data_IF_051534673526
#
_entry.id   IF_051534673526
#
_cell.length_a   1.000
_cell.length_b   1.000
_cell.length_c   1.000
_cell.angle_alpha   90.00
_cell.angle_beta   90.00
_cell.angle_gamma   90.00
#
_symmetry.space_group_name_H-M   'P 1'
#
loop_
_entity.id
_entity.type
_entity.pdbx_description
1 polymer ?
#
# COMPACT_ATOMS: atom_id res chain seq x y z
N UNK A 1 1.42 -25.57 0.63
CA UNK A 1 0.14 -24.83 0.75
C UNK A 1 -0.81 -23.52 0.04
N UNK A 2 -1.40 -23.65 0.43
CA UNK A 2 -2.70 -23.03 -1.05
C UNK A 2 -2.24 -21.76 -0.85
N UNK A 3 -2.39 -21.07 -1.77
CA UNK A 3 -2.31 -19.36 -2.78
C UNK A 3 -3.15 -18.98 -1.87
N UNK A 4 -3.75 -17.85 -1.14
CA UNK A 4 -4.97 -17.18 -0.98
C UNK A 4 -4.98 -16.02 -1.10
N UNK A 5 -3.34 -15.14 -1.52
CA UNK A 5 -3.25 -13.67 -1.93
C UNK A 5 -1.94 -13.52 -2.19
N UNK A 6 -1.75 -12.26 -2.60
CA UNK A 6 -0.84 -11.87 -3.11
C UNK A 6 -0.52 -10.63 -3.12
N UNK A 7 0.70 -9.87 -2.73
CA UNK A 7 0.96 -8.86 -3.37
C UNK A 7 2.00 -8.48 -4.46
N UNK A 8 1.98 -7.15 -5.18
CA UNK A 8 3.13 -7.37 -5.84
C UNK A 8 3.63 -5.68 -5.75
N UNK A 9 4.80 -5.07 -6.11
CA UNK A 9 5.60 -4.16 -5.80
C UNK A 9 6.68 -4.33 -6.30
N UNK A 10 6.82 -2.82 -6.75
CA UNK A 10 7.81 -2.62 -7.51
C UNK A 10 9.28 -1.69 -6.55
N UNK A 11 10.26 -2.50 -6.46
CA UNK A 11 10.86 -1.38 -5.63
C UNK A 11 11.90 -0.70 -6.54
N UNK A 12 11.88 0.74 -6.13
CA UNK A 12 12.98 1.35 -6.87
C UNK A 12 13.57 2.95 -5.76
N UNK A 13 15.04 2.42 -5.66
CA UNK A 13 15.72 2.80 -4.52
C UNK A 13 14.94 2.92 -3.23
N UNK A 14 14.61 4.28 -2.89
CA UNK A 14 14.20 4.20 -1.44
C UNK A 14 12.18 4.31 -1.28
N UNK A 15 11.60 4.02 -2.70
CA UNK A 15 10.40 3.90 -2.93
C UNK A 15 9.81 2.78 -3.26
N UNK A 16 8.56 2.34 -2.73
CA UNK A 16 7.74 0.74 -2.79
C UNK A 16 6.06 1.17 -3.60
N UNK A 17 6.38 0.78 -4.95
CA UNK A 17 5.43 1.28 -5.74
C UNK A 17 4.49 -0.16 -6.06
N UNK A 18 3.79 -0.01 -5.07
CA UNK A 18 2.45 -1.27 -4.81
C UNK A 18 1.58 -1.30 -6.18
N UNK A 19 2.11 -2.44 -6.84
CA UNK A 19 1.22 -3.00 -8.15
C UNK A 19 -0.08 -3.48 -8.07
N UNK A 20 -0.67 -4.15 -7.29
CA UNK A 20 -1.42 -5.12 -7.38
C UNK A 20 -1.25 -6.01 -5.43
N UNK A 21 -2.37 -5.80 -5.55
CA UNK A 21 -2.68 -6.49 -4.32
C UNK A 21 -4.41 -7.32 -4.37
N UNK A 22 -4.15 -8.96 -3.99
CA UNK A 22 -5.22 -9.55 -5.04
C UNK A 22 -5.27 -10.80 -3.62
N UNK A 23 -6.76 -11.33 -3.36
CA UNK A 23 -6.84 -11.90 -2.30
C UNK A 23 -8.51 -13.08 -3.14
N UNK A 24 -7.96 -14.00 -3.13
CA UNK A 24 -8.96 -15.26 -3.68
C UNK A 24 -10.31 -14.72 -2.60
N UNK A 25 -11.49 -14.73 -3.66
CA UNK A 25 -13.00 -14.27 -3.04
C UNK A 25 -13.36 -15.23 -1.55
N UNK A 26 -12.92 -16.00 -1.96
CA UNK A 26 -13.19 -16.91 -0.06
C UNK A 26 -12.66 -16.95 0.97
N UNK A 27 -11.02 -16.24 0.70
CA UNK A 27 -10.69 -15.52 1.64
C UNK A 27 -10.99 -14.09 2.05
N UNK A 28 -11.52 -13.53 1.23
CA UNK A 28 -11.83 -11.67 1.66
C UNK A 28 -12.12 -11.69 3.30
N UNK A 29 -11.96 -10.25 3.24
CA UNK A 29 -12.97 -9.53 4.41
C UNK A 29 -12.27 -10.65 5.65
N UNK A 30 -11.03 -10.72 5.71
CA UNK A 30 -10.29 -12.28 6.86
C UNK A 30 -8.89 -11.41 7.06
N UNK A 31 -8.56 -10.13 6.37
CA UNK A 31 -7.33 -9.86 7.21
C UNK A 31 -6.03 -9.75 6.27
N UNK A 32 -6.73 -10.66 4.92
CA UNK A 32 -5.41 -11.31 4.43
C UNK A 32 -5.21 -10.19 3.72
N UNK A 33 -5.46 -9.19 3.13
CA UNK A 33 -5.29 -7.77 2.25
C UNK A 33 -3.96 -7.08 3.31
N UNK A 34 -4.65 -6.97 4.17
CA UNK A 34 -3.79 -6.04 5.32
C UNK A 34 -2.80 -6.87 5.64
N UNK A 35 -2.67 -7.74 5.95
CA UNK A 35 -1.69 -8.70 6.31
C UNK A 35 -0.60 -8.75 5.50
N UNK A 36 -0.55 -8.75 4.07
CA UNK A 36 0.22 -8.90 3.02
C UNK A 36 0.84 -7.40 3.03
N UNK A 37 -0.27 -6.19 2.76
CA UNK A 37 0.24 -4.91 3.32
C UNK A 37 0.87 -4.29 4.32
N UNK A 38 0.79 -5.42 5.18
CA UNK A 38 1.77 -5.21 6.45
C UNK A 38 3.47 -5.96 6.22
N UNK A 39 3.32 -7.24 5.91
CA UNK A 39 4.39 -8.07 5.39
C UNK A 39 5.32 -6.94 4.31
N UNK A 40 4.27 -6.69 3.12
CA UNK A 40 5.38 -6.01 2.73
C UNK A 40 6.47 -4.81 2.97
N UNK A 41 5.32 -3.78 3.92
CA UNK A 41 6.32 -2.87 4.84
C UNK A 41 7.35 -3.33 5.79
N UNK A 42 7.39 -4.50 6.50
CA UNK A 42 8.24 -4.56 7.34
C UNK A 42 9.25 -5.37 6.38
N UNK A 43 8.69 -5.83 5.08
CA UNK A 43 9.80 -6.39 3.88
C UNK A 43 10.90 -5.44 3.57
N UNK A 44 10.26 -3.76 3.35
CA UNK A 44 10.71 -2.66 2.91
C UNK A 44 11.94 -2.21 4.07
N UNK A 45 10.74 -2.03 4.94
CA UNK A 45 11.57 -1.53 6.31
C UNK A 45 12.89 -1.91 6.58
N UNK A 46 13.06 -3.12 6.76
CA UNK A 46 14.22 -3.89 6.67
C UNK A 46 15.48 -3.71 6.03
N UNK A 47 14.78 -3.27 4.49
CA UNK A 47 15.97 -2.52 3.84
C UNK A 47 15.60 -1.21 3.34
N UNK A 48 15.62 -0.76 4.00
CA UNK A 48 15.37 0.96 4.48
C UNK A 48 14.70 1.68 3.34
N UNK A 49 13.80 0.66 2.91
CA UNK A 49 12.14 1.47 1.89
C UNK A 49 12.07 1.90 3.05
N UNK A 50 11.19 2.85 3.04
CA UNK A 50 10.22 3.35 4.00
C UNK A 50 9.21 4.33 3.12
N UNK A 51 9.49 4.25 2.19
CA UNK A 51 8.02 5.20 1.00
C UNK A 51 7.21 4.26 0.16
N UNK A 52 5.66 4.57 0.56
CA UNK A 52 5.13 3.68 -0.59
C UNK A 52 3.95 4.40 -1.53
N UNK A 53 3.91 4.32 -2.88
CA UNK A 53 2.90 4.87 -3.39
C UNK A 53 2.06 4.07 -4.32
N UNK A 54 1.02 4.33 -4.24
CA UNK A 54 0.13 3.05 -5.42
C UNK A 54 -1.05 4.16 -6.03
N UNK A 55 -1.42 3.80 -6.90
CA UNK A 55 -2.91 4.09 -8.18
C UNK A 55 -3.78 3.24 -7.60
N UNK A 56 -5.27 3.99 -7.33
CA UNK A 56 -6.32 3.19 -7.37
C UNK A 56 -7.42 4.25 -8.31
N UNK A 57 -8.32 3.24 -8.90
CA UNK A 57 -9.68 3.86 -9.16
C UNK A 57 -10.25 4.32 -8.11
N UNK A 58 -10.95 5.87 -8.87
CA UNK A 58 -11.33 5.91 -7.69
C UNK A 58 -12.49 5.69 -7.47
N UNK A 59 -13.43 4.89 -7.85
CA UNK A 59 -14.81 4.47 -7.84
C UNK A 59 -14.45 2.60 -6.89
N UNK A 60 -13.11 2.65 -6.78
CA UNK A 60 -12.92 1.28 -6.02
C UNK A 60 -12.84 1.81 -4.55
N UNK A 61 -14.04 1.66 -4.16
CA UNK A 61 -14.02 1.88 -2.45
C UNK A 61 -13.55 1.05 -1.87
N UNK A 62 -13.63 -0.44 -2.01
CA UNK A 62 -12.94 -1.26 -0.79
C UNK A 62 -11.60 -1.42 -1.20
N UNK A 63 -10.63 -0.86 -2.17
CA UNK A 63 -9.44 -0.50 -1.89
C UNK A 63 -9.07 0.47 -1.14
N UNK A 64 -9.84 1.36 -1.83
CA UNK A 64 -9.62 2.53 -1.32
C UNK A 64 -9.71 2.82 0.34
N UNK A 65 -10.66 1.81 0.85
CA UNK A 65 -10.56 1.91 2.38
C UNK A 65 -9.44 0.69 2.85
N UNK A 66 -9.43 -0.21 1.92
CA UNK A 66 -8.38 -1.31 2.78
C UNK A 66 -6.86 0.05 2.85
N UNK A 67 -6.44 0.60 1.95
CA UNK A 67 -5.32 1.54 1.95
C UNK A 67 -5.16 2.48 3.04
N UNK A 68 -6.53 3.15 3.05
CA UNK A 68 -6.88 4.45 4.06
C UNK A 68 -6.63 3.67 5.80
N UNK A 69 -7.00 2.47 5.59
CA UNK A 69 -6.83 1.96 6.85
C UNK A 69 -4.88 0.95 7.05
N UNK A 70 -4.43 0.79 6.22
CA UNK A 70 -3.26 0.80 6.15
C UNK A 70 -2.05 2.30 6.63
N UNK A 71 -2.93 3.19 6.14
CA UNK A 71 -2.33 4.64 6.77
C UNK A 71 -1.81 5.77 5.94
N UNK A 72 -2.56 5.15 4.43
CA UNK A 72 -1.90 5.74 2.58
C UNK A 72 -3.24 7.37 2.92
N UNK A 73 -2.41 7.86 2.45
CA UNK A 73 -3.31 9.29 2.08
C UNK A 73 -3.51 9.60 0.54
N UNK A 74 -4.39 10.35 0.59
CA UNK A 74 -4.90 10.66 -0.88
C UNK A 74 -4.06 12.20 -0.95
N UNK A 75 -3.10 11.83 -2.30
CA UNK A 75 -2.31 12.82 -2.56
C UNK A 75 -2.41 13.60 -3.96
N UNK A 76 -3.68 12.71 -5.03
CA UNK A 76 -4.24 13.57 -5.93
C UNK A 76 -5.00 12.55 -7.01
N UNK A 77 -4.61 13.35 -7.88
CA UNK A 77 -6.08 12.24 -8.76
C UNK A 77 -5.37 12.10 -10.45
N UNK A 78 -5.04 11.13 -11.01
CA UNK A 78 -4.82 11.55 -12.20
C UNK A 78 -6.06 11.19 -12.98
N UNK A 79 -6.34 11.87 -13.77
CA UNK A 79 -7.42 11.89 -14.96
C UNK A 79 -7.30 11.00 -15.85
N UNK A 80 -8.03 9.91 -16.19
CA UNK A 80 -8.40 9.15 -17.25
C UNK A 80 -7.40 8.30 -17.35
N UNK A 81 -7.02 7.82 -16.19
CA UNK A 81 -6.12 6.61 -16.29
C UNK A 81 -6.48 5.61 -16.00
N UNK A 82 -7.58 5.02 -16.03
CA UNK A 82 -8.07 3.74 -16.30
C UNK A 82 -9.02 3.77 -17.05
N UNK A 83 -8.95 3.37 -18.09
CA UNK A 83 -10.04 3.37 -19.58
C UNK A 83 -10.88 4.51 -19.27
N UNK A 84 -10.77 5.27 -19.06
CA UNK A 84 -11.06 7.04 -19.00
C UNK A 84 -11.58 7.21 -17.65
N UNK A 85 -11.19 6.14 -16.25
CA UNK A 85 -11.77 6.31 -14.96
C UNK A 85 -10.88 6.57 -14.33
N UNK A 86 -10.73 8.28 -13.34
CA UNK A 86 -9.23 8.71 -12.84
C UNK A 86 -9.07 7.44 -11.62
N UNK A 87 -7.86 8.03 -11.12
CA UNK A 87 -7.13 7.24 -10.04
C UNK A 87 -7.01 7.74 -9.06
N UNK A 88 -7.08 7.71 -8.24
CA UNK A 88 -6.49 8.23 -6.95
C UNK A 88 -4.60 8.07 -6.56
N UNK A 89 -4.25 8.97 -6.07
CA UNK A 89 -3.17 8.51 -6.08
C UNK A 89 -2.58 8.60 -4.37
N UNK A 90 -2.29 7.76 -3.95
CA UNK A 90 -2.23 7.58 -2.24
C UNK A 90 -0.49 7.11 -2.25
N UNK A 91 -0.71 7.80 -0.87
CA UNK A 91 1.21 7.62 -0.11
C UNK A 91 1.10 7.08 0.81
N UNK A 92 2.27 6.31 1.44
CA UNK A 92 2.32 6.26 2.78
C UNK A 92 4.00 6.10 2.94
N UNK A 93 4.37 7.22 4.21
CA UNK A 93 5.45 7.09 4.69
C UNK A 93 5.60 6.34 6.24
N UNK A 94 6.24 5.32 5.92
CA UNK A 94 6.44 5.00 7.40
C UNK A 94 8.09 5.73 8.37
N UNK A 95 8.07 5.72 9.31
CA UNK A 95 9.32 5.83 10.23
C UNK A 95 9.67 4.70 10.50
N UNK A 96 11.27 4.93 10.37
CA UNK A 96 11.87 3.33 10.87
C UNK A 96 11.98 2.95 12.38
N UNK A 97 12.13 1.59 13.04
CA UNK A 97 12.60 1.80 14.07
C UNK A 97 13.59 2.40 14.63
N UNK A 98 13.87 2.87 16.12
CA UNK A 98 14.24 3.54 16.92
C UNK A 98 14.22 4.99 16.90
N UNK A 99 13.51 5.67 16.04
CA UNK A 99 13.20 7.34 15.34
C UNK A 99 12.08 7.83 16.07
N UNK A 100 12.41 7.18 16.32
CA UNK A 100 11.03 7.14 16.90
C UNK A 100 11.37 7.99 17.74
N UNK A 101 10.37 7.57 17.55
CA UNK A 101 10.05 7.97 18.41
C UNK A 101 10.32 8.90 18.68
N UNK A 102 10.39 9.25 19.00
CA UNK A 102 11.08 10.19 19.37
C UNK A 102 11.29 10.97 19.12
N UNK A 103 11.63 11.07 18.91
CA UNK A 103 11.22 11.80 18.80
C UNK A 103 12.11 12.08 18.01
N UNK A 104 11.54 12.24 17.60
CA UNK A 104 12.07 13.18 17.01
C UNK A 104 11.77 13.55 16.65
N UNK A 105 11.06 13.44 16.95
CA UNK A 105 11.47 14.17 16.35
C UNK A 105 11.80 15.03 16.66
N UNK A 106 12.17 15.03 15.99
CA UNK A 106 12.35 15.81 16.56
C UNK A 106 12.60 16.12 16.16
#
# INVERSE_FOLDING_TARGET
GETVGYICARLIIDEADINNVSVVPEFRRRGVASALIDGLKDYCLKRGINRFTLEVNVNNRAAKSLYAGAGFVSVGIRKGYYHGEDAEIMWLTEESDGENHQGRRI
#
